data_IF_375788734502
#
_entry.id   IF_375788734502
#
_cell.length_a   1.000
_cell.length_b   1.000
_cell.length_c   1.000
_cell.angle_alpha   90.00
_cell.angle_beta   90.00
_cell.angle_gamma   90.00
#
_symmetry.space_group_name_H-M   'P 1'
#
loop_
_entity.id
_entity.type
_entity.pdbx_description
1 polymer ?
#
# COMPACT_ATOMS: atom_id res chain seq x y z
N UNK A 1 2.01 7.75 -23.88
CA UNK A 1 3.65 7.91 -23.45
C UNK A 1 4.25 7.86 -22.20
N UNK A 2 3.22 9.03 -21.58
CA UNK A 2 3.53 9.50 -20.59
C UNK A 2 3.94 8.58 -18.97
N UNK A 3 3.18 7.12 -19.33
CA UNK A 3 2.92 6.41 -18.11
C UNK A 3 4.68 6.03 -18.21
N UNK A 4 5.26 5.90 -18.50
CA UNK A 4 6.81 5.31 -18.41
C UNK A 4 7.64 6.36 -17.39
N UNK A 5 7.57 7.51 -17.76
CA UNK A 5 8.21 7.79 -16.67
C UNK A 5 7.54 8.01 -15.45
N UNK A 6 6.31 8.44 -15.51
CA UNK A 6 5.59 8.27 -14.08
C UNK A 6 5.47 6.27 -13.13
N UNK A 7 5.21 5.52 -14.00
CA UNK A 7 5.51 3.92 -13.50
C UNK A 7 7.03 4.12 -12.80
N UNK A 8 8.08 4.71 -13.46
CA UNK A 8 9.47 5.19 -12.69
C UNK A 8 9.56 5.14 -11.40
N UNK A 9 8.85 6.28 -11.37
CA UNK A 9 8.80 7.70 -10.15
C UNK A 9 7.94 6.39 -8.85
N UNK A 10 6.72 6.06 -9.49
CA UNK A 10 6.12 5.58 -8.78
C UNK A 10 6.82 4.04 -7.79
N UNK A 11 7.48 3.46 -9.07
CA UNK A 11 8.22 2.56 -8.47
C UNK A 11 9.30 2.53 -7.74
N UNK A 12 10.27 3.91 -7.71
CA UNK A 12 10.89 4.54 -6.90
C UNK A 12 10.32 5.09 -5.71
N UNK A 13 9.48 5.60 -5.77
CA UNK A 13 8.57 5.76 -4.64
C UNK A 13 8.39 4.91 -3.75
N UNK A 14 7.63 3.51 -3.98
CA UNK A 14 7.26 2.48 -2.89
C UNK A 14 8.93 1.59 -2.95
N UNK A 15 9.89 1.99 -3.06
CA UNK A 15 10.98 1.15 -2.98
C UNK A 15 11.65 2.07 -1.72
N UNK A 16 11.74 3.07 -2.03
CA UNK A 16 11.36 4.36 -0.87
C UNK A 16 11.22 4.31 0.39
N UNK A 17 9.54 3.60 0.62
CA UNK A 17 8.30 3.13 1.24
C UNK A 17 9.17 2.26 2.32
N UNK A 18 9.49 1.56 1.15
CA UNK A 18 10.45 -0.25 1.81
C UNK A 18 11.67 0.04 2.73
N UNK A 19 12.72 0.88 2.30
CA UNK A 19 13.38 1.24 3.08
C UNK A 19 13.47 1.96 3.93
N UNK A 20 11.92 2.85 4.41
CA UNK A 20 11.65 3.06 5.88
C UNK A 20 11.41 2.50 6.55
N UNK A 21 10.17 0.90 6.22
CA UNK A 21 9.86 0.29 6.85
C UNK A 21 11.30 -0.65 7.10
N UNK A 22 12.41 -0.78 6.25
CA UNK A 22 13.10 -1.63 6.84
C UNK A 22 14.38 -0.94 7.93
N UNK A 23 14.14 0.44 7.61
CA UNK A 23 15.67 0.67 8.81
C UNK A 23 14.64 1.29 10.36
N UNK A 24 13.49 1.90 9.92
CA UNK A 24 12.27 1.82 11.31
C UNK A 24 10.95 1.27 11.00
N UNK A 25 11.01 0.21 11.50
CA UNK A 25 9.60 -0.87 11.33
C UNK A 25 8.37 -0.15 12.46
N UNK A 26 9.10 0.08 13.23
CA UNK A 26 8.23 0.46 14.51
C UNK A 26 8.00 1.75 14.60
N UNK A 27 7.92 2.79 13.76
CA UNK A 27 7.66 3.98 13.71
C UNK A 27 6.69 4.55 12.94
N UNK A 28 6.12 5.75 13.46
CA UNK A 28 4.90 6.06 12.72
C UNK A 28 4.84 6.28 11.17
N UNK A 29 6.14 6.86 10.64
CA UNK A 29 6.35 6.87 9.57
C UNK A 29 6.60 5.76 9.02
N UNK A 30 6.86 4.46 9.24
CA UNK A 30 7.00 3.20 8.65
C UNK A 30 5.24 2.88 8.70
N UNK A 31 4.48 2.94 9.56
CA UNK A 31 3.15 3.14 9.15
C UNK A 31 2.53 3.83 7.83
N UNK A 32 2.73 5.02 7.47
CA UNK A 32 2.57 5.94 6.50
C UNK A 32 2.75 5.67 5.37
N UNK A 33 4.48 4.82 5.38
CA UNK A 33 4.77 4.45 4.66
C UNK A 33 4.64 3.43 3.98
N UNK A 34 4.12 2.45 4.49
CA UNK A 34 3.49 1.11 3.90
C UNK A 34 1.90 1.44 3.32
N UNK A 35 1.04 2.80 4.09
CA UNK A 35 -0.11 2.65 3.42
C UNK A 35 -0.13 3.53 2.02
N UNK A 36 0.88 4.57 1.77
CA UNK A 36 1.14 5.23 0.95
C UNK A 36 1.86 3.75 -0.50
N UNK A 37 2.15 2.97 0.20
CA UNK A 37 3.14 1.96 -0.79
C UNK A 37 1.78 1.55 -1.33
N UNK A 38 0.81 1.60 -0.33
CA UNK A 38 -0.30 0.48 -0.91
C UNK A 38 -1.03 1.09 -2.10
N UNK A 39 -1.58 2.92 -1.39
CA UNK A 39 -1.86 3.54 -2.27
C UNK A 39 -1.85 3.34 -3.74
N UNK A 40 -0.28 3.29 -3.57
CA UNK A 40 0.09 3.82 -4.97
C UNK A 40 -0.32 2.92 -5.97
N UNK A 41 0.07 1.46 -5.51
CA UNK A 41 -0.50 -0.22 -5.99
C UNK A 41 -1.80 0.41 -6.05
N UNK A 42 -2.48 0.57 -5.69
CA UNK A 42 -3.97 0.84 -5.53
C UNK A 42 -4.50 1.47 -6.78
N UNK A 43 -4.19 2.98 -6.84
CA UNK A 43 -4.65 3.64 -7.25
C UNK A 43 -4.26 4.30 -8.78
N UNK A 44 -2.21 4.09 -8.59
CA UNK A 44 -1.34 4.56 -9.60
C UNK A 44 -1.18 3.54 -10.69
N UNK A 45 -0.99 2.81 -10.01
CA UNK A 45 -0.04 1.20 -10.84
C UNK A 45 -0.99 0.04 -11.28
N UNK A 46 -2.43 0.37 -10.10
CA UNK A 46 -3.39 -0.40 -10.68
C UNK A 46 -3.50 -2.11 -10.56
N UNK A 47 -2.53 -2.47 -9.61
CA UNK A 47 -2.00 -3.64 -9.09
C UNK A 47 -2.50 -4.06 -8.00
N UNK A 48 -4.39 -4.25 -7.68
CA UNK A 48 -4.84 -4.45 -6.66
C UNK A 48 -4.24 -5.88 -5.69
N UNK A 49 -3.72 -6.63 -6.13
CA UNK A 49 -3.41 -8.18 -5.69
C UNK A 49 -2.28 -7.22 -4.82
N UNK A 50 -1.11 -6.36 -5.10
CA UNK A 50 0.37 -6.28 -4.74
C UNK A 50 -0.39 -5.23 -3.74
N UNK A 51 -1.37 -4.16 -3.63
CA UNK A 51 -2.09 -3.14 -3.01
C UNK A 51 -2.78 -4.05 -1.60
N UNK A 52 -3.69 -5.22 -1.65
CA UNK A 52 -4.21 -5.98 -1.19
C UNK A 52 -2.80 -6.87 0.15
N UNK A 53 -1.85 -6.99 -0.72
CA UNK A 53 -1.06 -7.43 0.67
C UNK A 53 -0.01 -6.78 1.27
N UNK A 54 -0.22 -4.90 0.91
CA UNK A 54 0.39 -4.07 1.97
C UNK A 54 -0.34 -3.75 2.85
N UNK A 55 -1.98 -3.53 2.06
CA UNK A 55 -3.02 -3.12 3.65
C UNK A 55 -3.02 -4.43 4.30
N UNK A 56 -3.11 -5.55 4.36
CA UNK A 56 -2.43 -7.24 5.33
C UNK A 56 -1.63 -6.60 5.71
N UNK A 57 -0.35 -6.47 5.71
CA UNK A 57 0.87 -6.11 6.04
C UNK A 57 0.52 -5.11 7.20
N UNK A 58 0.04 -4.20 6.39
CA UNK A 58 -0.25 -2.88 7.62
C UNK A 58 -1.31 -2.87 8.66
N UNK A 59 -2.33 -4.25 8.52
CA UNK A 59 -3.46 -4.65 9.72
C UNK A 59 -2.56 -5.53 10.72
N UNK A 60 -1.53 -6.13 9.94
CA UNK A 60 -0.56 -7.16 10.56
C UNK A 60 0.36 -6.70 12.08
N UNK A 61 1.15 -5.80 10.72
CA UNK A 61 2.35 -5.41 11.50
C UNK A 61 2.17 -3.85 12.46
N UNK A 62 1.12 -3.47 12.21
CA UNK A 62 0.44 -2.19 13.37
C UNK A 62 -0.92 -2.14 13.54
N UNK A 63 -1.03 -3.15 14.43
CA UNK A 63 -2.74 -3.78 14.78
C UNK A 63 -3.13 -1.89 15.79
N UNK A 64 -2.53 -1.35 16.13
CA UNK A 64 -2.80 0.16 16.81
C UNK A 64 -2.63 1.26 15.86
N UNK A 65 -2.75 0.98 14.67
CA UNK A 65 -2.13 2.27 13.44
C UNK A 65 -3.35 2.92 13.38
N UNK A 66 -3.22 4.57 13.41
CA UNK A 66 -4.86 5.27 13.01
C UNK A 66 -5.28 5.14 11.97
N UNK A 67 -4.36 4.61 11.26
CA UNK A 67 -5.15 4.24 9.75
C UNK A 67 -6.07 2.87 9.73
N UNK A 68 -5.86 1.89 10.56
CA UNK A 68 -6.55 0.74 10.59
C UNK A 68 -7.82 0.43 9.94
N UNK A 69 -8.81 1.30 10.55
CA UNK A 69 -10.23 1.43 10.20
C UNK A 69 -9.98 1.71 8.62
N UNK A 70 -9.03 2.88 8.10
CA UNK A 70 -9.67 2.81 6.85
C UNK A 70 -9.21 2.22 6.07
N UNK A 71 -8.04 1.50 6.34
CA UNK A 71 -7.25 0.42 5.83
C UNK A 71 -7.93 -0.68 5.68
N UNK A 72 -8.65 -1.28 6.87
CA UNK A 72 -9.74 -2.20 6.86
C UNK A 72 -10.77 -2.03 5.44
N UNK A 73 -11.29 -0.81 5.80
CA UNK A 73 -12.15 -0.75 5.11
C UNK A 73 -11.70 -0.61 3.68
N UNK A 74 -10.82 0.07 3.07
CA UNK A 74 -10.18 -0.28 1.86
C UNK A 74 -10.05 -1.65 1.22
N UNK A 75 -9.48 -2.40 2.36
CA UNK A 75 -9.18 -3.71 2.07
C UNK A 75 -10.36 -4.93 1.71
N UNK A 76 -11.26 -4.25 2.21
CA UNK A 76 -12.13 -5.17 2.08
C UNK A 76 -12.43 -4.69 0.50
N UNK A 77 -13.13 -3.42 0.18
CA UNK A 77 -13.14 -3.21 -1.35
C UNK A 77 -12.71 -3.62 -2.39
N UNK A 78 -11.31 -3.48 -2.10
CA UNK A 78 -10.63 -4.17 -3.29
C UNK A 78 -10.79 -5.42 -3.64
N UNK A 79 -10.61 -5.99 -2.38
CA UNK A 79 -10.77 -7.53 -2.31
C UNK A 79 -11.91 -7.86 -3.06
N UNK A 80 -13.50 -7.11 -2.83
CA UNK A 80 -14.28 -7.45 -3.54
C UNK A 80 -14.41 -7.34 -4.19
N UNK A 81 -13.51 -6.37 -4.85
CA UNK A 81 -13.33 -5.62 -6.65
C UNK A 81 -12.54 -6.89 -7.46
N UNK A 82 -11.49 -7.34 -6.56
CA UNK A 82 -10.82 -8.59 -7.10
C UNK A 82 -11.75 -9.99 -7.29
N UNK A 83 -12.38 -10.29 -6.28
CA UNK A 83 -12.92 -11.57 -6.08
C UNK A 83 -14.09 -11.62 -7.03
N UNK A 84 -15.25 -10.36 -7.10
CA UNK A 84 -16.12 -10.19 -7.93
C UNK A 84 -15.73 -10.41 -9.38
N UNK A 85 -14.78 -10.06 -10.18
CA UNK A 85 -14.51 -10.62 -11.64
C UNK A 85 -14.29 -11.65 -11.86
N UNK A 86 -14.33 -13.00 -10.70
CA UNK A 86 -13.54 -14.36 -10.66
C UNK A 86 -14.74 -15.26 -11.58
#
# INVERSE_FOLDING_TARGET
>A
GITHERLGQYNEAVSTFYQVLTAEPQSIQADLALKKAAEIYDYKLNRPDKAIQLYRQLLVKFPKSIFQNEIRKRLRLVEQALGGQS
#
